data_IF_933834450581
#
_entry.id   IF_933834450581
#
_cell.length_a   1.000
_cell.length_b   1.000
_cell.length_c   1.000
_cell.angle_alpha   90.00
_cell.angle_beta   90.00
_cell.angle_gamma   90.00
#
_symmetry.space_group_name_H-M   'P 1'
#
loop_
_entity.id
_entity.type
_entity.pdbx_description
1 polymer ?
#
# COMPACT_ATOMS: atom_id res chain seq x y z
N UNK A 1 -6.85 -2.39 1.05
CA UNK A 1 -5.07 -2.56 0.83
C UNK A 1 -4.63 -1.98 1.93
N UNK A 2 -3.66 -3.39 2.41
CA UNK A 2 -2.66 -2.80 4.04
C UNK A 2 -1.69 -2.67 2.89
N UNK A 3 -0.96 -1.69 3.25
CA UNK A 3 0.55 -1.01 3.08
C UNK A 3 1.44 -0.58 3.76
N UNK A 4 2.37 -1.49 3.85
CA UNK A 4 3.20 -1.11 4.78
C UNK A 4 4.40 -0.16 4.06
N UNK A 5 4.89 0.58 4.92
CA UNK A 5 6.66 1.29 3.92
C UNK A 5 7.55 1.44 5.28
N UNK A 6 8.63 1.79 4.56
CA UNK A 6 9.75 2.11 5.69
C UNK A 6 9.94 3.25 6.04
N UNK A 7 9.36 4.28 5.64
CA UNK A 7 9.68 5.91 5.54
C UNK A 7 8.06 6.57 5.70
N UNK A 8 7.57 7.13 6.66
CA UNK A 8 5.83 7.51 6.56
C UNK A 8 6.01 9.11 5.23
N UNK A 9 7.41 9.55 5.72
CA UNK A 9 7.61 10.94 5.05
C UNK A 9 7.14 10.96 3.42
N UNK A 10 7.34 9.24 2.78
CA UNK A 10 6.79 9.25 1.96
C UNK A 10 5.39 8.95 1.25
N UNK A 11 4.62 9.28 2.57
CA UNK A 11 3.09 8.52 2.19
C UNK A 11 2.24 9.55 1.56
N UNK A 12 2.59 10.43 1.31
CA UNK A 12 1.82 11.22 0.29
C UNK A 12 2.47 11.15 -1.57
N UNK A 13 3.70 10.70 -1.68
CA UNK A 13 3.70 9.64 -2.88
C UNK A 13 3.16 8.73 -3.05
N UNK A 14 3.41 7.62 -1.91
CA UNK A 14 2.28 6.77 -2.15
C UNK A 14 1.22 6.50 -2.25
N UNK A 15 0.23 7.48 -1.68
CA UNK A 15 -1.13 7.84 -1.40
C UNK A 15 -1.47 7.92 -2.87
N UNK A 16 -0.83 9.11 -3.61
CA UNK A 16 -0.91 9.16 -5.12
C UNK A 16 -0.93 8.32 -5.86
N UNK A 17 -0.17 7.69 -5.94
CA UNK A 17 0.26 6.48 -7.09
C UNK A 17 -0.92 5.23 -6.39
N UNK A 18 -1.07 5.14 -5.13
CA UNK A 18 -2.40 4.14 -5.03
C UNK A 18 -3.75 4.74 -5.50
N UNK A 19 -3.93 6.21 -5.27
CA UNK A 19 -4.97 6.72 -6.01
C UNK A 19 -4.86 6.73 -7.65
N UNK A 20 -4.58 6.37 -8.08
CA UNK A 20 -3.92 6.08 -9.78
C UNK A 20 -4.48 4.58 -9.95
N UNK A 21 -3.74 4.19 -9.21
CA UNK A 21 -3.57 2.36 -9.59
C UNK A 21 -5.22 1.68 -8.80
N UNK A 22 -5.37 2.49 -7.89
CA UNK A 22 -7.46 1.75 -7.61
C UNK A 22 -8.02 2.92 -7.84
N UNK A 23 -8.06 3.60 -9.06
CA UNK A 23 -9.15 4.71 -9.31
C UNK A 23 -10.31 3.95 -9.35
N UNK A 24 -10.61 2.87 -9.95
CA UNK A 24 -11.62 1.79 -10.17
C UNK A 24 -12.29 0.98 -9.30
N UNK A 25 -11.61 0.35 -8.52
CA UNK A 25 -11.68 -0.38 -7.38
C UNK A 25 -11.95 0.20 -5.85
N UNK A 26 -11.71 1.28 -5.73
CA UNK A 26 -11.13 2.29 -4.43
C UNK A 26 -11.36 1.18 -3.27
N UNK A 27 -10.65 0.04 -2.72
CA UNK A 27 -10.57 -0.60 -1.48
C UNK A 27 -10.31 0.25 -0.62
N UNK A 28 -10.83 -0.39 0.75
CA UNK A 28 -10.61 0.21 1.79
C UNK A 28 -9.09 0.40 1.90
N UNK A 29 -8.31 0.98 2.50
CA UNK A 29 -6.41 1.08 2.58
C UNK A 29 -6.45 1.61 4.22
N UNK A 30 -5.06 0.74 4.62
CA UNK A 30 -4.28 1.22 5.88
C UNK A 30 -3.12 1.48 5.34
N UNK A 31 -2.51 2.71 5.85
CA UNK A 31 -0.65 2.97 5.33
C UNK A 31 -0.16 3.45 6.77
N UNK A 32 1.04 2.12 6.81
CA UNK A 32 1.47 2.16 8.08
C UNK A 32 3.71 2.15 7.60
N UNK A 33 4.22 2.81 8.65
CA UNK A 33 5.31 2.80 8.60
C UNK A 33 5.67 1.08 9.39
N UNK A 34 6.68 0.75 8.91
CA UNK A 34 7.39 -0.69 9.74
C UNK A 34 9.15 -0.70 9.70
N UNK A 35 9.49 -1.07 10.84
CA UNK A 35 10.48 -1.49 11.03
C UNK A 35 11.69 -1.80 9.88
N UNK A 36 11.35 -2.92 9.04
CA UNK A 36 11.87 -3.32 8.27
C UNK A 36 10.82 -4.62 7.32
N UNK A 37 11.76 -4.95 6.43
CA UNK A 37 11.10 -6.62 5.14
C UNK A 37 11.51 -7.27 5.31
N UNK A 38 11.39 -8.45 4.76
CA UNK A 38 11.90 -9.56 4.48
C UNK A 38 13.24 -9.41 3.76
N UNK A 39 12.87 -8.64 2.94
CA UNK A 39 14.27 -7.51 2.14
C UNK A 39 14.72 -6.32 2.37
N UNK A 40 15.92 -6.32 2.45
CA UNK A 40 16.50 -5.23 2.72
C UNK A 40 16.64 -3.75 2.20
N UNK A 41 16.26 -4.28 0.87
CA UNK A 41 15.90 -3.31 -0.96
C UNK A 41 14.91 -3.12 -0.75
N UNK A 42 13.38 -3.52 -0.22
CA UNK A 42 12.18 -3.55 -0.23
C UNK A 42 11.71 -2.22 0.76
N UNK A 43 10.86 -0.95 -0.23
CA UNK A 43 10.72 0.12 0.53
C UNK A 43 8.79 0.24 0.82
N UNK A 44 8.59 -0.57 0.25
CA UNK A 44 6.81 -0.57 0.22
C UNK A 44 6.62 -1.99 0.04
N UNK A 45 5.76 -2.62 0.85
CA UNK A 45 4.75 -3.95 0.41
C UNK A 45 2.94 -3.77 0.88
N UNK A 46 2.52 -4.49 -0.24
CA UNK A 46 1.02 -4.26 -0.25
C UNK A 46 0.31 -5.25 -0.25
N UNK A 47 -0.48 -5.81 0.40
CA UNK A 47 -1.37 -6.68 0.88
C UNK A 47 -2.57 -6.34 0.55
N UNK A 48 -3.36 -7.20 -0.37
CA UNK A 48 -4.75 -7.42 -0.78
C UNK A 48 -5.86 -8.01 -0.80
N UNK A 49 -6.57 -7.76 -0.27
CA UNK A 49 -8.04 -9.22 -0.41
C UNK A 49 -8.87 -8.91 -1.23
N UNK A 50 -9.40 -9.47 -2.36
CA UNK A 50 -10.51 -9.26 -3.48
C UNK A 50 -11.31 -10.48 -3.54
N UNK A 51 -12.59 -10.20 -3.28
CA UNK A 51 -13.82 -10.96 -4.02
C UNK A 51 -14.38 -10.41 -5.44
N UNK A 52 -15.00 -11.57 -5.86
CA UNK A 52 -16.04 -11.78 -7.18
C UNK A 52 -16.74 -11.56 -6.78
N UNK A 53 -17.94 -11.29 -7.24
CA UNK A 53 -19.13 -11.14 -6.75
C UNK A 53 -20.09 -11.78 -7.98
N UNK A 54 -20.30 -13.04 -8.20
CA UNK A 54 -21.37 -13.65 -9.25
C UNK A 54 -22.51 -12.57 -9.65
#
# INVERSE_FOLDING_TARGET
AQIFIKDITQAKIVSAIRDDVFKNSKPVSTLVEVSGFIKDECVIEIKVTAVKLK
#
